data_IF_142099192950
#
_entry.id   IF_142099192950
#
_cell.length_a   1.000
_cell.length_b   1.000
_cell.length_c   1.000
_cell.angle_alpha   90.00
_cell.angle_beta   90.00
_cell.angle_gamma   90.00
#
_symmetry.space_group_name_H-M   'P 1'
#
loop_
_entity.id
_entity.type
_entity.pdbx_description
1 polymer ?
#
# COMPACT_ATOMS: atom_id res chain seq x y z
N UNK A 1 -5.35 -14.54 -12.42
CA UNK A 1 -6.04 -15.12 -11.52
C UNK A 1 -6.65 -13.84 -10.89
N UNK A 2 -7.75 -14.32 -9.58
CA UNK A 2 -8.41 -12.68 -9.09
C UNK A 2 -7.26 -12.69 -7.76
N UNK A 3 -6.91 -11.76 -7.15
CA UNK A 3 -6.27 -11.42 -5.71
C UNK A 3 -6.69 -12.10 -5.00
N UNK A 4 -8.19 -12.11 -4.86
CA UNK A 4 -9.51 -12.48 -3.80
C UNK A 4 -9.62 -14.16 -3.73
N UNK A 5 -8.53 -14.91 -4.86
CA UNK A 5 -8.80 -16.01 -4.92
C UNK A 5 -7.41 -17.38 -4.30
N UNK A 6 -6.38 -15.86 -4.29
CA UNK A 6 -4.99 -16.85 -3.46
C UNK A 6 -5.13 -17.03 -2.14
N UNK A 7 -4.37 -18.21 -1.99
CA UNK A 7 -4.66 -18.85 -0.50
C UNK A 7 -3.08 -19.26 -0.45
N UNK A 8 -2.48 -19.60 0.43
CA UNK A 8 -1.49 -20.20 1.87
C UNK A 8 -0.13 -19.38 0.97
N UNK A 9 0.75 -19.87 0.53
CA UNK A 9 2.33 -19.25 0.85
C UNK A 9 1.80 -18.25 -0.38
N UNK A 10 1.46 -18.31 -1.53
CA UNK A 10 1.17 -17.09 -2.37
C UNK A 10 0.24 -16.00 -1.93
N UNK A 11 -0.70 -16.38 -1.35
CA UNK A 11 -1.44 -15.29 -0.59
C UNK A 11 -0.09 -14.41 0.71
N UNK A 12 0.43 -15.18 1.50
CA UNK A 12 1.31 -14.87 2.27
C UNK A 12 2.22 -13.77 1.40
N UNK A 13 2.95 -14.20 0.51
CA UNK A 13 4.01 -13.49 -0.16
C UNK A 13 2.76 -11.71 -0.85
N UNK A 14 1.84 -12.28 -1.65
CA UNK A 14 1.08 -11.24 -1.75
C UNK A 14 0.93 -9.96 -0.64
N UNK A 15 0.62 -10.23 0.27
CA UNK A 15 0.06 -9.21 1.38
C UNK A 15 1.16 -8.75 1.67
N UNK A 16 2.31 -9.37 2.25
CA UNK A 16 3.74 -9.26 2.59
C UNK A 16 4.35 -8.05 1.74
N UNK A 17 4.49 -8.24 0.45
CA UNK A 17 4.55 -7.56 -0.74
C UNK A 17 3.73 -6.16 -0.48
N UNK A 18 2.43 -5.84 -0.44
CA UNK A 18 1.44 -5.10 -0.71
C UNK A 18 1.60 -4.22 0.84
N UNK A 19 2.05 -5.31 2.02
CA UNK A 19 2.43 -4.29 3.39
C UNK A 19 4.19 -3.51 2.91
N UNK A 20 4.61 -4.02 2.18
CA UNK A 20 5.64 -3.22 2.21
C UNK A 20 5.64 -2.15 1.30
N UNK A 21 4.93 -2.07 0.23
CA UNK A 21 4.77 -0.86 -0.98
C UNK A 21 4.15 -0.11 0.07
N UNK A 22 2.89 -0.28 0.97
CA UNK A 22 2.24 0.76 1.77
C UNK A 22 3.33 1.54 2.70
N UNK A 23 4.32 1.29 3.43
CA UNK A 23 4.64 1.25 4.41
C UNK A 23 5.92 2.66 3.33
N UNK A 24 6.03 1.69 2.19
CA UNK A 24 7.12 2.40 1.23
C UNK A 24 6.59 4.18 0.87
N UNK A 25 5.46 3.88 0.46
CA UNK A 25 4.41 4.77 -0.28
C UNK A 25 4.12 5.93 1.23
N UNK A 26 3.63 5.63 2.30
CA UNK A 26 3.75 6.57 3.80
C UNK A 26 5.14 7.07 4.10
N UNK A 27 5.86 6.25 4.15
CA UNK A 27 7.22 7.03 3.80
C UNK A 27 7.60 8.21 3.14
N UNK A 28 7.36 7.86 1.70
CA UNK A 28 7.59 9.27 0.39
C UNK A 28 6.71 10.16 1.29
N UNK A 29 5.69 9.83 1.21
CA UNK A 29 4.47 10.61 1.97
C UNK A 29 4.82 11.65 2.65
N UNK A 30 5.32 11.09 4.11
CA UNK A 30 5.55 11.97 4.82
C UNK A 30 6.77 12.86 5.03
N UNK A 31 7.71 12.11 3.72
CA UNK A 31 8.74 12.55 4.20
C UNK A 31 8.79 14.48 2.79
N UNK A 32 7.46 14.04 2.07
CA UNK A 32 7.43 15.43 1.04
C UNK A 32 6.67 16.26 2.13
N UNK A 33 5.70 15.52 3.05
CA UNK A 33 5.09 16.49 3.95
C UNK A 33 6.30 17.83 4.49
N UNK A 34 7.12 16.99 4.57
CA UNK A 34 8.45 17.55 5.79
C UNK A 34 9.27 18.16 5.03
N UNK A 35 9.68 18.23 3.56
CA UNK A 35 10.32 19.12 2.63
C UNK A 35 9.73 19.97 2.17
N UNK A 36 8.46 20.25 1.78
CA UNK A 36 7.87 20.89 0.91
C UNK A 36 6.65 21.75 1.48
N UNK A 37 6.80 23.14 1.37
CA UNK A 37 5.41 24.14 2.07
C UNK A 37 4.41 23.46 1.26
N UNK A 38 3.80 23.49 -0.24
CA UNK A 38 2.98 23.22 -0.68
C UNK A 38 3.28 21.28 -1.39
N UNK A 39 3.16 20.63 -0.57
CA UNK A 39 3.40 19.48 -0.82
C UNK A 39 2.11 18.70 -1.68
N UNK A 40 2.31 17.82 -3.16
CA UNK A 40 1.02 17.43 -3.24
C UNK A 40 0.02 16.49 -2.85
N UNK A 41 -0.97 16.26 -3.35
CA UNK A 41 -1.91 15.61 -2.81
C UNK A 41 -1.36 14.04 -2.65
N UNK A 42 -2.26 13.39 -1.69
CA UNK A 42 -1.83 11.68 -1.40
C UNK A 42 -1.91 10.52 -2.39
N UNK A 43 -3.02 11.09 -2.87
CA UNK A 43 -3.01 10.47 -4.78
C UNK A 43 -2.04 9.87 -4.87
N UNK A 44 -1.49 10.98 -5.40
CA UNK A 44 0.22 10.92 -6.07
C UNK A 44 1.14 9.77 -5.56
N UNK A 45 0.63 9.60 -4.38
CA UNK A 45 1.64 8.33 -3.51
C UNK A 45 1.22 6.86 -3.96
N UNK A 46 -0.15 7.04 -4.29
CA UNK A 46 -0.99 5.46 -4.36
C UNK A 46 -1.48 5.04 -3.59
N UNK A 47 -1.79 6.09 -2.23
CA UNK A 47 -1.95 4.98 -0.94
C UNK A 47 -3.27 4.63 -0.93
N UNK A 48 -3.92 5.17 -1.74
CA UNK A 48 -5.49 4.13 -1.51
C UNK A 48 -5.83 2.73 -2.53
N UNK A 49 -4.91 2.97 -3.54
CA UNK A 49 -4.56 1.71 -4.40
C UNK A 49 -4.23 0.63 -3.53
N UNK A 50 -3.41 0.71 -2.71
CA UNK A 50 -2.22 0.24 -1.92
C UNK A 50 -3.10 -0.69 -0.81
N UNK A 51 -4.11 0.29 -0.23
CA UNK A 51 -5.18 -0.34 1.04
C UNK A 51 -6.60 -1.09 0.14
N UNK A 52 -6.62 -0.52 -0.83
CA UNK A 52 -7.68 -1.19 -1.55
C UNK A 52 -7.16 -2.83 -2.19
N UNK A 53 -5.55 -3.02 -2.55
CA UNK A 53 -5.57 -3.80 -2.85
C UNK A 53 -4.89 -4.88 -1.62
N UNK A 54 -4.82 -4.27 -0.25
CA UNK A 54 -4.72 -5.29 0.72
C UNK A 54 -6.41 -5.62 0.98
N UNK A 55 -7.21 -4.62 0.98
CA UNK A 55 -8.81 -5.05 1.49
C UNK A 55 -9.19 -6.07 0.58
N UNK A 56 -9.03 -6.17 -0.51
CA UNK A 56 -9.39 -7.47 -1.56
C UNK A 56 -9.28 -8.81 -1.11
N UNK A 57 -7.79 -8.92 -0.70
CA UNK A 57 -6.69 -10.16 -0.36
C UNK A 57 -7.46 -10.29 0.86
N UNK A 58 -8.35 -9.83 1.94
CA UNK A 58 -8.73 -9.70 3.51
C UNK A 58 -7.49 -9.42 4.46
N UNK A 59 -6.80 -8.35 3.72
CA UNK A 59 -5.56 -8.10 4.45
C UNK A 59 -5.98 -6.67 4.63
N UNK A 60 -5.05 -5.99 5.99
CA UNK A 60 -5.14 -4.69 6.33
C UNK A 60 -3.76 -4.10 6.55
N UNK A 61 -3.61 -2.70 6.20
CA UNK A 61 -1.95 -2.34 6.06
C UNK A 61 -1.46 -2.55 7.63
N UNK A 62 -0.27 -2.43 7.92
CA UNK A 62 0.75 -2.81 9.44
C UNK A 62 1.51 -2.19 9.46
#
# INVERSE_FOLDING_TARGET
>A
MQSEELTGDERTLVVVALQALHRQRISAYNSTLTACKAPPADDVFGLHEVQEALRRIGAAPV
#
